data_IF_793959787670
#
_entry.id   IF_793959787670
#
_cell.length_a   1.000
_cell.length_b   1.000
_cell.length_c   1.000
_cell.angle_alpha   90.00
_cell.angle_beta   90.00
_cell.angle_gamma   90.00
#
_symmetry.space_group_name_H-M   'P 1'
#
loop_
_entity.id
_entity.type
_entity.pdbx_description
1 polymer ?
#
# COMPACT_ATOMS: atom_id res chain seq x y z
N UNK A 1 -13.55 -9.81 -27.91
CA UNK A 1 -12.38 -8.44 -27.51
C UNK A 1 -10.89 -8.87 -27.44
N UNK A 2 -9.68 -8.27 -27.77
CA UNK A 2 -8.63 -8.72 -27.46
C UNK A 2 -8.61 -8.78 -26.28
N UNK A 3 -7.15 -10.20 -25.67
CA UNK A 3 -7.09 -10.39 -24.95
C UNK A 3 -5.85 -9.58 -23.71
N UNK A 4 -6.65 -8.79 -22.31
CA UNK A 4 -5.26 -8.29 -21.64
C UNK A 4 -4.70 -9.11 -21.03
N UNK A 5 -3.71 -8.71 -20.50
CA UNK A 5 -2.48 -9.33 -19.51
C UNK A 5 -2.72 -8.84 -18.21
N UNK A 6 -3.04 -9.28 -17.24
CA UNK A 6 -3.04 -9.26 -15.62
C UNK A 6 -1.86 -9.25 -15.42
N UNK A 7 -1.61 -7.97 -14.72
CA UNK A 7 -0.28 -7.68 -13.40
C UNK A 7 -0.43 -8.40 -12.48
N UNK A 8 0.18 -9.02 -12.13
CA UNK A 8 0.71 -9.70 -10.84
C UNK A 8 2.02 -8.99 -9.93
N UNK A 9 1.38 -8.84 -8.78
CA UNK A 9 1.89 -8.38 -7.31
C UNK A 9 2.41 -9.47 -6.84
N UNK A 10 3.49 -10.04 -7.01
CA UNK A 10 3.98 -11.09 -5.97
C UNK A 10 4.38 -11.38 -4.42
N UNK A 11 4.06 -9.99 -3.85
CA UNK A 11 4.47 -9.82 -2.70
C UNK A 11 6.08 -8.83 -2.13
N UNK A 12 6.69 -9.09 -1.48
CA UNK A 12 7.90 -7.81 -1.03
C UNK A 12 9.07 -8.71 -1.22
N UNK A 13 10.52 -8.55 -1.46
CA UNK A 13 11.95 -9.11 -1.22
C UNK A 13 12.41 -7.84 -0.54
N UNK A 14 13.25 -8.09 0.29
CA UNK A 14 14.14 -7.56 1.46
C UNK A 14 15.24 -6.99 0.06
N UNK A 15 14.98 -5.34 0.75
CA UNK A 15 16.17 -4.46 0.29
C UNK A 15 16.89 -3.68 1.18
N UNK A 16 18.09 -4.02 1.70
CA UNK A 16 18.76 -3.32 2.99
C UNK A 16 18.59 -1.75 2.49
N UNK A 17 19.08 -1.14 1.49
CA UNK A 17 19.51 0.12 0.89
C UNK A 17 17.75 0.64 0.61
N UNK A 18 17.25 0.08 0.78
CA UNK A 18 15.88 0.65 0.32
C UNK A 18 15.50 1.12 -1.12
N UNK A 19 16.47 0.70 -1.86
CA UNK A 19 16.76 0.65 -3.23
C UNK A 19 16.67 0.02 -4.51
N UNK A 20 17.20 -1.47 -4.13
CA UNK A 20 17.70 -2.64 -4.97
C UNK A 20 17.18 -3.88 -4.57
N UNK A 21 16.97 -4.78 -5.27
CA UNK A 21 16.15 -5.72 -4.89
C UNK A 21 16.72 -6.49 -6.19
N UNK A 22 16.80 -8.27 -5.51
CA UNK A 22 16.92 -8.82 -6.64
C UNK A 22 16.01 -9.79 -6.94
N UNK A 23 14.90 -9.71 -7.35
CA UNK A 23 13.30 -10.81 -7.87
C UNK A 23 13.84 -11.39 -9.03
N UNK A 24 15.21 -11.65 -9.68
CA UNK A 24 15.38 -12.68 -10.79
C UNK A 24 15.98 -13.85 -9.98
N UNK A 25 16.26 -13.82 -8.16
CA UNK A 25 17.37 -14.72 -7.98
C UNK A 25 16.07 -15.86 -7.34
N UNK A 26 14.22 -15.13 -7.64
CA UNK A 26 13.23 -15.76 -6.64
C UNK A 26 12.29 -15.97 -8.00
N UNK A 27 12.75 -16.64 -9.30
CA UNK A 27 11.70 -17.24 -10.40
C UNK A 27 10.83 -18.40 -9.83
N UNK A 28 9.85 -18.50 -10.29
CA UNK A 28 8.68 -19.08 -10.03
C UNK A 28 8.75 -20.21 -11.62
N UNK A 29 8.98 -21.02 -12.04
CA UNK A 29 8.65 -21.34 -13.46
C UNK A 29 6.99 -22.04 -13.43
N UNK A 30 7.34 -22.20 -14.77
CA UNK A 30 6.01 -22.93 -15.50
C UNK A 30 4.65 -22.16 -15.32
N UNK A 31 3.78 -22.86 -15.71
CA UNK A 31 2.30 -22.58 -15.59
C UNK A 31 1.53 -22.54 -13.42
N UNK A 32 1.36 -21.52 -13.50
CA UNK A 32 0.40 -21.83 -12.36
C UNK A 32 -1.28 -20.95 -12.28
N UNK A 33 -1.45 -21.80 -11.12
CA UNK A 33 -2.99 -20.85 -10.33
C UNK A 33 -2.63 -20.27 -9.60
N UNK A 34 -2.43 -18.61 -9.96
CA UNK A 34 -2.89 -17.36 -8.76
C UNK A 34 -3.89 -17.24 -8.30
N UNK A 35 -4.17 -16.90 -7.20
CA UNK A 35 -5.39 -16.30 -6.39
C UNK A 35 -4.52 -15.43 -5.85
N UNK A 36 -5.43 -14.26 -5.57
CA UNK A 36 -5.22 -12.52 -5.05
C UNK A 36 -6.41 -12.22 -5.19
N UNK A 37 -5.99 -11.41 -4.62
CA UNK A 37 -7.19 -9.90 -4.27
C UNK A 37 -6.84 -8.88 -5.53
N UNK A 38 -8.23 -8.31 -6.08
CA UNK A 38 -8.18 -7.79 -7.24
C UNK A 38 -8.03 -5.93 -7.20
N UNK A 39 -6.99 -5.24 -7.39
CA UNK A 39 -6.77 -3.90 -7.01
C UNK A 39 -6.63 -3.24 -8.40
N UNK A 40 -7.30 -1.80 -7.72
CA UNK A 40 -7.68 -1.04 -9.19
C UNK A 40 -5.91 -0.65 -9.68
N UNK A 41 -5.83 -1.14 -10.36
CA UNK A 41 -4.23 -0.26 -11.26
C UNK A 41 -4.49 1.27 -12.09
N UNK A 42 -3.96 2.44 -10.58
CA UNK A 42 -4.46 3.15 -10.73
C UNK A 42 -3.68 4.10 -12.16
N UNK A 43 -4.39 5.15 -12.90
CA UNK A 43 -4.29 6.12 -13.74
C UNK A 43 -3.80 7.38 -13.50
N UNK A 44 -2.70 8.48 -14.15
CA UNK A 44 -2.23 9.70 -13.33
C UNK A 44 -1.91 9.57 -12.26
N UNK A 45 -1.06 8.35 -11.90
CA UNK A 45 -1.13 8.77 -10.31
C UNK A 45 0.15 9.84 -10.00
N UNK A 46 0.83 10.76 -10.85
CA UNK A 46 1.37 11.53 -10.30
C UNK A 46 3.13 11.35 -10.60
N UNK A 47 3.11 10.54 -10.10
CA UNK A 47 5.00 9.81 -9.61
C UNK A 47 5.81 9.76 -11.46
N UNK A 48 6.94 9.92 -10.95
CA UNK A 48 8.11 9.24 -12.34
C UNK A 48 7.64 8.33 -12.65
N UNK A 49 7.98 8.31 -13.79
CA UNK A 49 6.78 7.05 -14.69
C UNK A 49 8.46 6.37 -15.07
N UNK A 50 7.97 4.96 -14.88
CA UNK A 50 8.68 3.44 -15.17
C UNK A 50 10.76 3.90 -14.89
N UNK A 51 11.50 3.76 -14.24
CA UNK A 51 12.54 3.94 -14.96
C UNK A 51 13.03 2.34 -14.61
N UNK A 52 14.23 2.03 -15.95
CA UNK A 52 15.12 0.81 -15.99
C UNK A 52 16.05 0.88 -14.95
N UNK A 53 16.10 -0.13 -13.70
CA UNK A 53 17.22 -0.11 -12.88
C UNK A 53 18.07 -1.26 -13.57
N UNK A 54 19.36 -0.76 -13.89
CA UNK A 54 20.42 -1.44 -14.52
C UNK A 54 20.79 -2.63 -13.85
N UNK A 55 20.85 -4.12 -14.40
CA UNK A 55 21.07 -5.37 -13.22
C UNK A 55 21.89 -6.35 -14.75
N UNK A 56 22.50 -6.75 -13.97
CA UNK A 56 23.85 -7.74 -14.87
C UNK A 56 23.12 -8.89 -16.17
N UNK A 57 21.90 -9.25 -15.55
CA UNK A 57 21.08 -9.84 -16.68
C UNK A 57 19.69 -9.69 -16.65
N UNK A 58 19.15 -8.66 -16.32
CA UNK A 58 17.46 -8.60 -16.76
C UNK A 58 16.93 -7.23 -16.59
N UNK A 59 16.62 -6.62 -17.45
CA UNK A 59 15.84 -5.40 -17.45
C UNK A 59 14.94 -5.47 -16.39
N UNK A 60 14.94 -4.50 -15.16
CA UNK A 60 14.40 -4.16 -13.98
C UNK A 60 13.59 -2.67 -14.05
N UNK A 61 12.38 -2.84 -14.12
CA UNK A 61 11.42 -1.68 -13.69
C UNK A 61 11.10 -0.84 -12.29
N UNK A 62 11.64 -0.20 -11.83
CA UNK A 62 11.02 0.76 -10.72
C UNK A 62 10.24 2.08 -10.99
N UNK A 63 9.48 1.76 -9.88
CA UNK A 63 8.67 3.40 -10.05
C UNK A 63 8.25 3.03 -8.77
N UNK A 64 8.27 4.50 -7.88
CA UNK A 64 7.46 4.87 -6.87
C UNK A 64 5.92 4.60 -6.89
N UNK A 65 5.16 4.95 -8.05
CA UNK A 65 4.05 4.60 -7.67
C UNK A 65 3.56 3.75 -9.47
N UNK A 66 3.15 2.52 -9.17
CA UNK A 66 2.52 1.91 -10.55
C UNK A 66 1.34 2.43 -11.23
N UNK A 67 1.64 2.99 -11.78
CA UNK A 67 0.71 3.37 -12.98
C UNK A 67 0.43 2.77 -14.74
N UNK A 68 -0.89 2.41 -14.74
CA UNK A 68 -1.42 2.36 -15.66
C UNK A 68 -0.82 2.44 -17.11
N UNK A 69 -1.03 4.35 -17.13
CA UNK A 69 -0.40 4.90 -18.68
C UNK A 69 1.19 4.90 -18.78
N UNK A 70 1.99 4.38 -17.56
CA UNK A 70 3.26 4.45 -17.75
C UNK A 70 3.64 3.02 -18.45
N UNK A 71 3.08 1.90 -17.60
CA UNK A 71 2.93 0.52 -17.71
C UNK A 71 2.53 0.71 -19.77
N UNK A 72 1.65 0.70 -20.19
CA UNK A 72 0.63 0.71 -21.42
C UNK A 72 2.07 1.20 -22.86
N UNK A 73 2.79 2.69 -21.90
CA UNK A 73 3.67 3.14 -22.92
C UNK A 73 4.87 2.34 -23.30
N UNK A 74 5.02 1.12 -22.51
CA UNK A 74 6.21 0.02 -22.71
C UNK A 74 6.20 -0.87 -22.81
N UNK A 75 4.47 -1.44 -22.44
CA UNK A 75 4.69 -3.15 -22.74
C UNK A 75 3.57 -2.70 -24.37
N UNK A 76 4.43 -4.59 -24.80
CA UNK A 76 3.70 -4.96 -26.28
C UNK A 76 2.37 -5.20 -26.32
N UNK A 77 1.72 -5.26 -25.97
CA UNK A 77 0.40 -5.82 -25.17
C UNK A 77 -0.65 -4.88 -24.58
N UNK A 78 -1.58 -5.14 -24.85
CA UNK A 78 -2.62 -4.77 -23.71
C UNK A 78 -2.87 -5.36 -22.53
N UNK A 79 -3.07 -4.17 -21.19
CA UNK A 79 -2.99 -4.42 -19.93
C UNK A 79 -4.42 -3.90 -19.45
N UNK A 80 -4.92 -5.19 -18.67
CA UNK A 80 -5.98 -4.92 -17.70
C UNK A 80 -6.03 -3.65 -17.20
N UNK A 81 -7.21 -2.70 -16.55
CA UNK A 81 -7.19 -1.62 -15.93
C UNK A 81 -7.02 -2.02 -13.93
N UNK A 82 -6.99 -3.21 -13.70
CA UNK A 82 -6.87 -3.64 -12.54
C UNK A 82 -5.59 -4.41 -12.49
N UNK A 83 -4.82 -4.64 -11.14
CA UNK A 83 -3.75 -5.54 -11.47
C UNK A 83 -4.51 -6.49 -10.07
N UNK A 84 -3.86 -7.56 -9.76
CA UNK A 84 -3.68 -9.08 -8.86
C UNK A 84 -2.96 -9.19 -7.73
N UNK A 85 -2.99 -8.74 -6.45
CA UNK A 85 -1.96 -8.88 -5.61
C UNK A 85 -2.20 -10.02 -4.94
N UNK A 86 -1.41 -11.05 -5.26
CA UNK A 86 -1.18 -12.73 -5.01
C UNK A 86 -1.04 -12.65 -3.71
N UNK A 87 -2.31 -13.92 -2.70
CA UNK A 87 -2.14 -14.21 -1.29
C UNK A 87 -1.10 -15.30 -1.35
N UNK A 88 -0.66 -15.38 -0.04
CA UNK A 88 0.02 -16.54 0.36
C UNK A 88 -1.25 -18.13 0.18
N UNK A 89 -0.93 -19.22 0.14
CA UNK A 89 -0.95 -20.21 -0.28
C UNK A 89 -0.35 -21.75 -0.81
N UNK A 90 -0.92 -22.82 -0.60
CA UNK A 90 -0.45 -23.95 -0.93
C UNK A 90 0.53 -23.95 -2.36
N UNK A 91 1.22 -24.05 -2.35
CA UNK A 91 2.11 -24.56 -2.97
C UNK A 91 3.00 -22.99 -3.54
N UNK A 92 2.96 -22.06 -2.75
CA UNK A 92 3.51 -20.44 -3.19
C UNK A 92 4.47 -20.97 -2.49
N UNK A 93 5.93 -20.13 -3.08
CA UNK A 93 6.78 -20.27 -2.03
C UNK A 93 7.00 -19.15 -0.88
N UNK A 94 7.63 -19.23 0.01
CA UNK A 94 7.65 -18.29 0.95
C UNK A 94 8.36 -16.82 0.31
N UNK A 95 9.34 -17.05 -0.72
CA UNK A 95 9.56 -15.67 -1.23
C UNK A 95 9.51 -15.65 -2.51
N UNK A 96 9.15 -14.18 -3.00
CA UNK A 96 8.55 -12.74 -2.73
C UNK A 96 7.59 -13.11 -1.09
N UNK A 97 7.48 -12.43 -0.32
CA UNK A 97 6.88 -12.19 1.16
C UNK A 97 5.37 -11.84 0.53
N UNK A 98 4.44 -12.81 0.77
CA UNK A 98 2.87 -12.40 0.23
C UNK A 98 2.21 -11.96 1.20
N UNK A 99 1.71 -11.03 1.52
CA UNK A 99 0.46 -10.71 2.88
C UNK A 99 -0.73 -10.31 2.39
N UNK A 100 -1.50 -10.92 3.22
CA UNK A 100 -2.80 -10.50 3.19
C UNK A 100 -3.22 -8.87 3.63
N UNK A 101 -3.73 -8.44 2.85
CA UNK A 101 -4.49 -6.92 3.68
C UNK A 101 -4.61 -7.19 4.70
N UNK A 102 -3.97 -6.38 6.21
CA UNK A 102 -4.36 -6.20 7.76
C UNK A 102 -6.09 -6.02 7.49
N UNK A 103 -6.72 -6.14 8.06
CA UNK A 103 -8.13 -5.26 8.05
C UNK A 103 -7.63 -4.30 8.79
N UNK A 104 -8.36 -3.37 8.26
CA UNK A 104 -8.37 -2.03 9.14
C UNK A 104 -9.33 -2.04 10.71
N UNK A 105 -7.98 -1.54 11.67
CA UNK A 105 -8.43 -2.06 13.04
C UNK A 105 -9.30 -0.40 13.19
N UNK A 106 -10.61 0.04 12.92
CA UNK A 106 -11.62 0.96 12.53
C UNK A 106 -11.61 1.32 14.96
N UNK A 107 -11.82 0.63 15.38
CA UNK A 107 -11.87 0.22 16.92
C UNK A 107 -10.28 0.94 17.56
N UNK A 108 -9.28 1.13 17.14
CA UNK A 108 -7.89 1.83 17.52
C UNK A 108 -8.02 3.56 17.15
N UNK A 109 -8.77 3.82 16.40
CA UNK A 109 -8.81 5.59 15.20
C UNK A 109 -10.00 5.89 16.33
N UNK A 110 -11.64 4.57 16.65
CA UNK A 110 -12.59 5.40 17.65
C UNK A 110 -12.17 5.95 18.78
N UNK A 111 -11.22 5.04 19.34
CA UNK A 111 -10.75 4.93 21.16
C UNK A 111 -9.61 6.29 20.85
N UNK A 112 -9.30 6.18 20.35
CA UNK A 112 -8.19 7.85 20.20
C UNK A 112 -8.95 8.67 20.59
N UNK A 113 -10.22 9.11 19.26
CA UNK A 113 -11.40 10.30 18.68
C UNK A 113 -11.90 10.40 20.17
N UNK A 114 -12.52 9.27 21.12
CA UNK A 114 -12.99 9.55 22.48
C UNK A 114 -12.31 9.88 23.27
N UNK A 115 -11.25 9.97 23.46
CA UNK A 115 -9.67 10.38 24.44
C UNK A 115 -9.58 12.26 24.40
N UNK A 116 -9.96 12.35 22.39
CA UNK A 116 -9.18 13.52 22.67
C UNK A 116 -10.54 14.87 22.74
N UNK A 117 -12.00 14.13 23.08
CA UNK A 117 -13.63 14.71 23.29
C UNK A 117 -13.05 14.80 24.14
N UNK A 118 -12.89 13.81 24.96
CA UNK A 118 -12.71 13.85 27.22
C UNK A 118 -11.92 15.13 27.45
N UNK A 119 -10.29 15.24 26.64
CA UNK A 119 -9.72 16.21 27.20
C UNK A 119 -10.22 17.20 26.78
N UNK A 120 -10.58 17.89 25.70
CA UNK A 120 -11.63 18.88 25.14
C UNK A 120 -12.60 19.24 26.47
N UNK A 121 -13.58 18.15 26.37
CA UNK A 121 -14.54 18.35 27.56
C UNK A 121 -13.44 18.88 28.71
N UNK A 122 -12.85 18.09 29.81
CA UNK A 122 -12.05 18.27 30.48
C UNK A 122 -11.99 19.78 30.57
N UNK A 123 -11.05 20.26 29.35
CA UNK A 123 -10.17 21.33 29.49
C UNK A 123 -11.65 22.84 29.77
N UNK A 124 -12.58 22.19 28.32
CA UNK A 124 -13.44 23.29 28.78
C UNK A 124 -14.23 24.09 29.84
N UNK A 125 -14.67 22.88 30.41
CA UNK A 125 -15.88 22.63 31.17
C UNK A 125 -14.66 23.01 32.40
N UNK A 126 -13.56 22.49 33.04
CA UNK A 126 -12.38 22.45 34.22
C UNK A 126 -12.17 24.48 33.97
N UNK A 127 -11.98 24.66 32.61
CA UNK A 127 -11.46 26.22 32.89
C UNK A 127 -12.62 27.31 32.77
N UNK A 128 -14.26 26.63 32.16
CA UNK A 128 -14.97 27.01 32.89
C UNK A 128 -15.96 27.41 34.06
N UNK A 129 -15.53 26.80 34.76
CA UNK A 129 -15.72 26.33 36.67
C UNK A 129 -14.58 27.22 36.98
N UNK A 130 -13.36 27.15 37.17
CA UNK A 130 -12.48 27.94 37.22
C UNK A 130 -12.56 29.76 37.55
N UNK A 131 -13.00 29.81 36.21
CA UNK A 131 -13.16 30.95 35.98
C UNK A 131 -14.68 31.93 36.79
N UNK A 132 -15.61 30.72 36.55
CA UNK A 132 -16.52 31.13 37.70
C UNK A 132 -16.72 31.35 38.98
N UNK A 133 -15.72 30.38 39.78
CA UNK A 133 -15.26 30.49 40.96
C UNK A 133 -14.13 31.62 41.26
N UNK A 134 -13.75 32.01 40.48
CA UNK A 134 -12.88 33.34 40.92
C UNK A 134 -13.40 34.66 40.97
N UNK A 135 -14.24 34.97 39.53
CA UNK A 135 -15.33 35.55 40.01
C UNK A 135 -16.26 35.82 40.66
N UNK A 136 -16.12 34.74 41.67
CA UNK A 136 -17.32 34.94 42.66
C UNK A 136 -16.71 34.74 43.90
N UNK A 137 -15.12 34.72 43.90
CA UNK A 137 -14.49 35.21 44.95
C UNK A 137 -13.97 36.60 45.39
N UNK A 138 -13.97 36.98 44.10
CA UNK A 138 -13.58 38.57 44.06
C UNK A 138 -15.25 39.69 44.22
N UNK A 139 -16.19 39.23 44.80
CA UNK A 139 -17.32 39.85 44.74
C UNK A 139 -17.51 39.37 46.24
#
# INVERSE_FOLDING_TARGET
GAASAILVERGWLYSADAATARPQSYLEPGERTVRGIVEELRRGAGGRALRAIEQDSVTLWSARWLDADSLRARLPYPIADYALRQTPGPGIPDMPRRELPHPYDEMLHVSYAVQWFLFATILIGGSAVLAWSRRRAEK
#
